data_IF_288369993129
#
_entry.id   IF_288369993129
#
_cell.length_a   1.000
_cell.length_b   1.000
_cell.length_c   1.000
_cell.angle_alpha   90.00
_cell.angle_beta   90.00
_cell.angle_gamma   90.00
#
_symmetry.space_group_name_H-M   'P 1'
#
loop_
_entity.id
_entity.type
_entity.pdbx_description
1 polymer ?
#
# COMPACT_ATOMS: atom_id res chain seq x y z
N UNK A 1 4.12 -25.54 69.17
CA UNK A 1 4.37 -26.32 67.68
C UNK A 1 3.99 -25.33 66.93
N UNK A 2 4.65 -24.19 66.29
CA UNK A 2 5.45 -23.40 65.28
C UNK A 2 5.09 -24.09 63.93
N UNK A 3 4.34 -23.22 63.59
CA UNK A 3 3.40 -23.68 62.05
C UNK A 3 5.03 -23.04 60.99
N UNK A 4 6.26 -23.09 60.31
CA UNK A 4 6.89 -22.77 59.16
C UNK A 4 5.77 -22.25 58.15
N UNK A 5 5.44 -21.77 57.93
CA UNK A 5 4.72 -21.57 56.07
C UNK A 5 5.81 -21.16 55.38
N UNK A 6 6.42 -21.51 54.16
CA UNK A 6 7.92 -21.68 53.32
C UNK A 6 6.59 -20.98 52.01
N UNK A 7 7.20 -19.82 52.08
CA UNK A 7 6.39 -18.97 51.06
C UNK A 7 7.64 -19.34 49.68
N UNK A 8 7.02 -20.39 48.51
CA UNK A 8 7.76 -20.17 47.56
C UNK A 8 8.00 -18.91 46.40
N UNK A 9 8.60 -18.06 46.48
CA UNK A 9 8.38 -16.95 45.57
C UNK A 9 8.35 -17.85 43.99
N UNK A 10 7.56 -17.55 43.37
CA UNK A 10 7.76 -18.35 42.01
C UNK A 10 8.19 -17.07 40.79
N UNK A 11 9.84 -16.76 40.99
CA UNK A 11 10.46 -15.93 39.49
C UNK A 11 9.67 -16.35 38.65
N UNK A 12 8.74 -15.96 37.80
CA UNK A 12 8.52 -16.16 36.14
C UNK A 12 9.37 -15.59 35.55
N UNK A 13 10.52 -15.76 35.06
CA UNK A 13 11.21 -15.28 33.86
C UNK A 13 10.55 -15.14 32.83
N UNK A 14 9.81 -14.09 32.33
CA UNK A 14 9.69 -13.45 31.30
C UNK A 14 10.90 -13.36 30.14
N UNK A 15 11.18 -14.63 29.54
CA UNK A 15 11.84 -14.34 28.37
C UNK A 15 11.38 -13.89 27.08
N UNK A 16 11.59 -12.20 27.20
CA UNK A 16 11.33 -11.66 26.12
C UNK A 16 11.78 -12.40 25.00
N UNK A 17 11.40 -13.01 23.91
CA UNK A 17 11.76 -13.11 22.31
C UNK A 17 11.89 -11.57 22.09
N UNK A 18 13.24 -11.00 22.23
CA UNK A 18 13.37 -9.77 21.04
C UNK A 18 13.78 -10.60 20.22
N UNK A 19 13.24 -10.33 19.09
CA UNK A 19 12.97 -10.51 17.55
C UNK A 19 14.20 -9.51 17.35
N UNK A 20 15.46 -9.88 17.48
CA UNK A 20 16.54 -9.18 16.97
C UNK A 20 16.34 -9.02 15.04
N UNK A 21 15.78 -8.09 14.42
CA UNK A 21 15.59 -7.42 13.35
C UNK A 21 17.32 -7.11 12.92
N UNK A 22 17.65 -8.66 12.04
CA UNK A 22 19.08 -8.16 11.32
C UNK A 22 19.22 -6.91 10.99
N UNK A 23 19.94 -6.05 11.18
CA UNK A 23 20.08 -4.72 10.48
C UNK A 23 20.91 -5.05 9.10
N UNK A 24 20.45 -4.82 7.79
CA UNK A 24 20.91 -5.71 6.89
C UNK A 24 21.92 -3.99 6.19
N UNK A 25 22.79 -4.13 6.69
CA UNK A 25 23.89 -2.87 6.24
C UNK A 25 24.35 -3.92 4.88
N UNK A 26 24.33 -3.43 3.79
CA UNK A 26 24.59 -3.61 2.15
C UNK A 26 26.04 -3.16 2.28
N UNK A 27 26.82 -4.09 1.48
CA UNK A 27 28.10 -4.17 1.43
C UNK A 27 28.60 -4.06 -0.54
N UNK A 28 29.11 -2.96 -0.77
CA UNK A 28 30.14 -3.50 -2.06
C UNK A 28 29.23 -2.19 -2.51
N UNK A 29 29.83 -2.00 -4.05
CA UNK A 29 28.90 -0.62 -4.84
C UNK A 29 27.69 -0.79 -4.72
N UNK A 30 27.39 0.41 -5.49
CA UNK A 30 25.55 0.36 -5.69
C UNK A 30 25.82 -0.05 -7.23
N UNK A 31 24.65 -0.99 -7.31
CA UNK A 31 24.47 -1.84 -9.11
C UNK A 31 23.07 -1.81 -9.49
N UNK A 32 23.21 -1.86 -10.98
CA UNK A 32 21.59 -2.23 -11.56
C UNK A 32 21.86 -3.68 -11.48
N UNK A 33 20.67 -4.68 -11.37
CA UNK A 33 20.73 -5.73 -12.06
C UNK A 33 19.03 -5.78 -12.63
N UNK A 34 19.54 -6.32 -14.26
CA UNK A 34 18.10 -6.55 -14.46
C UNK A 34 17.37 -8.02 -14.65
N UNK A 35 16.24 -8.32 -14.08
CA UNK A 35 15.78 -9.37 -13.66
C UNK A 35 14.95 -9.87 -14.83
N UNK A 36 15.34 -11.06 -14.93
CA UNK A 36 14.39 -12.01 -16.30
C UNK A 36 13.25 -11.97 -16.26
N UNK A 37 11.91 -11.27 -15.85
CA UNK A 37 10.84 -11.54 -15.44
C UNK A 37 9.78 -10.75 -16.67
N UNK A 38 8.80 -11.28 -17.02
CA UNK A 38 7.96 -10.48 -18.07
C UNK A 38 6.62 -11.50 -17.50
N UNK A 39 5.12 -10.84 -18.39
CA UNK A 39 3.97 -11.65 -17.90
C UNK A 39 3.35 -11.13 -17.00
N UNK A 40 3.41 -9.85 -16.32
CA UNK A 40 2.67 -9.70 -15.28
C UNK A 40 2.00 -8.25 -15.25
N UNK A 41 0.35 -8.76 -14.47
CA UNK A 41 -0.17 -7.50 -14.23
C UNK A 41 -0.54 -7.21 -13.16
N UNK A 42 0.00 -7.50 -12.41
CA UNK A 42 0.07 -6.83 -10.65
C UNK A 42 1.71 -6.79 -10.46
N UNK A 43 1.74 -5.62 -9.47
CA UNK A 43 2.86 -5.59 -8.31
C UNK A 43 2.56 -5.86 -6.82
N UNK A 44 3.24 -6.43 -6.24
CA UNK A 44 3.24 -6.51 -5.21
C UNK A 44 4.55 -6.64 -4.15
N UNK A 45 4.73 -5.61 -3.62
CA UNK A 45 5.90 -5.11 -2.89
C UNK A 45 5.79 -5.68 -1.23
N UNK A 46 6.62 -6.57 -0.55
CA UNK A 46 6.70 -7.07 0.48
C UNK A 46 7.86 -6.67 0.68
N UNK A 47 8.76 -6.06 0.91
CA UNK A 47 9.69 -5.46 1.56
C UNK A 47 9.89 -3.99 1.37
N UNK A 48 11.23 -3.70 2.18
CA UNK A 48 11.04 -2.13 2.25
C UNK A 48 12.27 -1.88 1.10
N UNK A 49 11.37 -1.19 0.50
CA UNK A 49 12.09 -0.77 -0.86
C UNK A 49 11.15 0.33 -1.82
N UNK A 50 11.44 0.99 -2.55
CA UNK A 50 10.87 1.56 -3.63
C UNK A 50 10.50 1.37 -5.15
N UNK A 51 9.47 1.30 -5.29
CA UNK A 51 9.22 0.75 -7.17
C UNK A 51 8.62 2.15 -7.42
N UNK A 52 9.19 2.04 -8.95
CA UNK A 52 8.87 3.18 -10.01
C UNK A 52 8.27 2.29 -10.95
N UNK A 53 6.86 2.63 -11.24
CA UNK A 53 6.26 1.60 -12.33
C UNK A 53 6.09 3.13 -13.11
N UNK A 54 6.20 2.40 -14.62
CA UNK A 54 6.15 3.29 -15.63
C UNK A 54 5.10 2.51 -16.58
N UNK A 55 3.93 2.58 -17.37
CA UNK A 55 3.14 2.28 -18.48
C UNK A 55 4.05 2.13 -19.29
N UNK A 56 4.90 1.17 -20.42
CA UNK A 56 5.52 0.81 -21.05
C UNK A 56 4.64 -0.50 -22.14
N UNK A 57 5.34 -0.76 -23.58
CA UNK A 57 5.16 -1.79 -24.26
C UNK A 57 6.00 -3.15 -23.80
N UNK A 58 7.23 -2.64 -23.46
CA UNK A 58 7.64 -3.50 -22.88
C UNK A 58 7.99 -3.67 -21.22
N UNK A 59 7.79 -4.96 -21.33
CA UNK A 59 8.17 -5.50 -19.46
C UNK A 59 9.93 -5.33 -18.83
N UNK A 60 9.72 -4.52 -18.21
CA UNK A 60 11.07 -4.37 -17.48
C UNK A 60 11.68 -4.48 -16.44
N UNK A 61 12.08 -5.41 -15.61
CA UNK A 61 12.46 -4.95 -13.98
C UNK A 61 13.71 -4.87 -13.97
N UNK A 62 14.17 -3.54 -13.01
CA UNK A 62 15.64 -3.17 -12.77
C UNK A 62 15.68 -2.59 -11.16
N UNK A 63 16.90 -3.46 -10.28
CA UNK A 63 16.70 -3.09 -9.49
C UNK A 63 18.29 -2.72 -9.05
N UNK A 64 18.00 -1.46 -8.32
CA UNK A 64 19.12 -0.66 -8.21
C UNK A 64 19.46 -0.61 -6.19
N UNK A 65 20.31 -1.43 -6.24
CA UNK A 65 20.87 -1.52 -4.57
C UNK A 65 22.38 -1.75 -4.22
N UNK A 66 23.20 -1.72 -3.18
CA UNK A 66 24.76 -2.63 -2.99
C UNK A 66 24.61 -3.65 -3.76
N UNK A 67 25.49 -4.23 -3.81
CA UNK A 67 25.89 -5.36 -4.50
C UNK A 67 25.69 -7.13 -3.38
N UNK A 68 25.67 -6.52 -2.54
CA UNK A 68 25.16 -7.49 -1.36
C UNK A 68 23.72 -7.47 -1.27
N UNK A 69 23.06 -6.85 -1.77
CA UNK A 69 21.74 -6.73 -1.35
C UNK A 69 20.88 -7.67 -2.03
N UNK A 70 21.35 -7.65 -3.78
CA UNK A 70 20.77 -8.56 -4.15
C UNK A 70 20.91 -9.61 -4.77
N UNK A 71 21.71 -10.67 -3.86
CA UNK A 71 21.48 -11.79 -3.49
C UNK A 71 20.14 -12.26 -2.24
N UNK A 72 20.11 -11.23 -1.74
CA UNK A 72 18.81 -11.21 -0.89
C UNK A 72 17.05 -11.03 -1.24
N UNK A 73 16.91 -10.74 -2.41
CA UNK A 73 16.04 -9.88 -3.02
C UNK A 73 15.55 -11.10 -3.95
N UNK A 74 14.43 -11.56 -4.50
CA UNK A 74 13.89 -12.68 -5.01
C UNK A 74 12.72 -11.58 -5.74
N UNK A 75 12.66 -11.74 -7.32
CA UNK A 75 11.96 -11.08 -8.17
C UNK A 75 10.96 -12.43 -9.19
N UNK A 76 10.07 -12.62 -9.07
CA UNK A 76 9.29 -13.49 -9.39
C UNK A 76 7.92 -13.21 -9.98
N UNK A 77 7.57 -13.27 -10.73
CA UNK A 77 6.07 -13.62 -11.21
C UNK A 77 5.48 -14.63 -10.48
N UNK A 78 3.72 -14.58 -10.12
CA UNK A 78 2.87 -15.60 -9.71
C UNK A 78 1.48 -14.88 -9.59
N UNK A 79 0.96 -16.10 -10.58
CA UNK A 79 -0.65 -15.37 -10.57
C UNK A 79 -0.69 -13.72 -11.62
N UNK A 80 -0.10 -13.85 -12.27
CA UNK A 80 0.38 -12.64 -13.07
C UNK A 80 1.02 -11.67 -12.09
N UNK A 81 0.80 -11.11 -11.24
CA UNK A 81 1.35 -11.05 -10.13
C UNK A 81 3.37 -10.54 -10.02
N UNK A 82 3.66 -9.70 -10.39
CA UNK A 82 5.24 -9.38 -9.57
C UNK A 82 5.69 -9.36 -8.15
N UNK A 83 5.95 -10.48 -7.31
CA UNK A 83 6.02 -10.36 -6.04
C UNK A 83 7.67 -9.66 -6.21
N UNK A 84 8.33 -8.76 -5.34
CA UNK A 84 9.26 -8.14 -4.66
C UNK A 84 9.41 -8.37 -3.37
N UNK A 85 10.37 -9.38 -2.83
CA UNK A 85 10.79 -9.58 -1.33
C UNK A 85 11.97 -9.92 -1.03
N UNK A 86 11.82 -9.81 0.18
CA UNK A 86 13.48 -10.71 0.43
C UNK A 86 13.19 -12.38 0.60
N UNK A 87 14.59 -12.70 0.19
CA UNK A 87 14.50 -14.70 0.27
C UNK A 87 14.61 -14.73 1.44
N UNK A 88 13.89 -16.25 1.71
CA UNK A 88 13.24 -17.09 3.21
C UNK A 88 12.82 -15.70 3.94
N UNK A 89 11.56 -15.27 3.73
CA UNK A 89 10.82 -14.16 4.60
C UNK A 89 11.28 -13.21 5.81
N UNK A 90 12.60 -13.25 5.39
CA UNK A 90 13.16 -12.16 6.47
C UNK A 90 12.77 -10.92 6.25
N UNK A 91 12.73 -9.90 7.15
CA UNK A 91 12.62 -8.46 7.07
C UNK A 91 13.60 -8.55 8.22
N UNK A 92 14.29 -7.36 6.70
CA UNK A 92 15.76 -6.72 7.30
C UNK A 92 15.26 -4.82 6.88
N UNK A 93 15.34 -4.21 8.32
CA UNK A 93 15.77 -2.62 8.28
C UNK A 93 17.12 -2.37 7.38
N UNK A 94 16.18 -1.87 6.00
CA UNK A 94 17.89 -1.67 4.97
C UNK A 94 18.03 -0.18 5.54
N UNK A 95 19.26 0.50 6.19
CA UNK A 95 19.60 1.56 6.01
C UNK A 95 19.60 2.01 4.45
N UNK A 96 19.15 1.91 3.87
CA UNK A 96 19.67 2.08 2.41
C UNK A 96 18.28 2.15 1.12
N UNK A 97 18.23 2.80 0.68
CA UNK A 97 16.86 3.12 -0.28
C UNK A 97 16.93 2.25 -1.85
N UNK A 98 16.38 0.80 -1.67
CA UNK A 98 16.58 -0.14 -2.62
C UNK A 98 16.02 0.57 -3.85
N UNK A 99 16.07 0.80 -4.72
CA UNK A 99 15.51 0.97 -5.56
C UNK A 99 14.72 0.11 -6.92
N UNK A 100 13.48 0.01 -7.43
CA UNK A 100 13.17 -0.80 -8.34
C UNK A 100 11.89 -0.24 -9.24
N UNK A 101 12.92 -0.33 -10.86
CA UNK A 101 12.12 0.34 -11.74
C UNK A 101 11.56 -1.32 -12.60
N UNK A 102 9.98 -0.32 -12.67
CA UNK A 102 9.21 -1.65 -13.35
C UNK A 102 8.78 -0.79 -14.28
N UNK A 103 8.86 -2.06 -15.45
CA UNK A 103 7.78 -1.39 -17.08
C UNK A 103 6.80 -2.26 -17.25
N UNK A 104 5.85 -2.07 -17.91
CA UNK A 104 5.13 -3.44 -18.29
C UNK A 104 4.00 -2.78 -19.47
N UNK A 105 3.35 -3.44 -20.21
CA UNK A 105 2.06 -3.09 -21.03
C UNK A 105 0.59 -2.37 -19.91
N UNK A 106 0.83 -2.70 -19.39
CA UNK A 106 -0.62 -2.67 -18.12
C UNK A 106 -0.46 -3.47 -16.82
N UNK A 107 -0.31 -2.64 -15.86
CA UNK A 107 -0.37 -2.90 -14.42
C UNK A 107 -1.65 -2.24 -13.91
N UNK A 108 -2.12 -3.21 -13.06
CA UNK A 108 -3.71 -2.80 -13.19
C UNK A 108 -4.24 -3.58 -12.11
N UNK A 109 -2.72 -3.93 -11.21
CA UNK A 109 -3.23 -4.16 -9.64
C UNK A 109 -1.80 -3.62 -8.98
N UNK A 110 -2.01 -2.83 -8.00
CA UNK A 110 -0.74 -2.62 -6.89
C UNK A 110 -1.06 -2.98 -5.81
N UNK A 111 0.07 -3.85 -4.88
CA UNK A 111 -0.19 -3.85 -3.56
C UNK A 111 1.11 -3.95 -2.58
N UNK A 112 0.77 -3.43 -1.52
CA UNK A 112 2.03 -2.99 -0.77
C UNK A 112 1.79 -3.20 0.60
N UNK A 113 2.65 -4.30 1.19
CA UNK A 113 2.21 -4.82 2.50
C UNK A 113 3.75 -4.45 3.51
N UNK A 114 4.10 -3.49 2.94
CA UNK A 114 4.92 -2.92 3.84
C UNK A 114 5.18 -1.37 3.77
N UNK A 115 6.61 -1.25 4.68
CA UNK A 115 7.02 0.24 4.90
C UNK A 115 7.37 0.95 3.40
N UNK A 116 7.66 -0.13 2.85
CA UNK A 116 8.15 0.96 1.46
C UNK A 116 7.52 1.81 0.34
N UNK A 117 7.44 1.76 -0.70
CA UNK A 117 6.51 2.98 -1.09
C UNK A 117 6.25 2.49 -3.01
N UNK A 118 5.54 2.90 -3.46
CA UNK A 118 4.95 2.43 -5.17
C UNK A 118 5.08 3.87 -5.60
N UNK A 119 5.30 3.93 -6.64
CA UNK A 119 5.43 5.02 -7.32
C UNK A 119 4.66 4.92 -9.17
N UNK A 120 3.85 5.40 -9.57
CA UNK A 120 3.68 5.39 -10.98
C UNK A 120 4.04 7.15 -10.68
N UNK A 121 4.94 7.75 -12.04
CA UNK A 121 5.43 8.67 -12.73
C UNK A 121 4.08 8.80 -14.08
N UNK A 122 4.11 7.64 -14.67
CA UNK A 122 3.28 7.76 -16.09
C UNK A 122 1.71 7.99 -16.23
N UNK A 123 1.32 7.92 -17.05
CA UNK A 123 -0.25 7.35 -17.23
C UNK A 123 -0.27 6.26 -16.62
N UNK A 124 -1.32 5.95 -16.23
CA UNK A 124 -2.37 4.54 -15.97
C UNK A 124 -3.33 4.31 -16.56
N UNK A 125 -3.44 3.44 -17.59
CA UNK A 125 -4.92 3.56 -18.62
C UNK A 125 -5.30 1.60 -18.52
N UNK A 126 -6.12 1.40 -17.50
CA UNK A 126 -6.79 0.30 -17.28
C UNK A 126 -8.25 0.62 -17.01
N UNK A 127 -8.96 -1.24 -17.43
CA UNK A 127 -10.18 -1.24 -17.37
C UNK A 127 -10.77 -1.22 -15.73
N UNK A 128 -9.83 -1.54 -15.12
CA UNK A 128 -9.94 -2.25 -13.54
C UNK A 128 -8.74 -1.69 -12.97
N UNK A 129 -8.71 -1.39 -11.93
CA UNK A 129 -7.35 -0.86 -11.09
C UNK A 129 -7.74 -1.11 -9.67
N UNK A 130 -7.12 -2.19 -9.29
CA UNK A 130 -6.90 -2.25 -7.76
C UNK A 130 -5.96 -2.19 -6.98
N UNK A 131 -5.70 -0.95 -6.18
CA UNK A 131 -4.54 -0.71 -4.98
C UNK A 131 -5.09 -0.99 -3.58
N UNK A 132 -4.00 -1.49 -3.15
CA UNK A 132 -4.01 -1.87 -1.94
C UNK A 132 -2.54 -1.99 -1.01
N UNK A 133 -2.49 -1.04 -0.11
CA UNK A 133 -1.88 -1.10 1.18
C UNK A 133 -1.97 -1.79 2.42
N UNK A 134 -1.56 -2.51 2.97
CA UNK A 134 -1.51 -3.43 4.06
C UNK A 134 -0.65 -2.67 5.36
N UNK A 135 0.30 -2.09 4.96
CA UNK A 135 1.97 -1.52 5.43
C UNK A 135 1.82 -0.19 5.95
N UNK A 136 2.41 0.78 6.39
CA UNK A 136 2.84 1.84 6.62
C UNK A 136 3.07 2.87 5.06
N UNK A 137 3.41 2.32 4.44
CA UNK A 137 4.10 2.83 2.99
C UNK A 137 3.21 3.28 2.01
N UNK A 138 3.27 4.34 0.78
CA UNK A 138 2.66 4.43 0.13
C UNK A 138 2.44 4.08 -1.35
N UNK A 139 1.23 4.26 -2.10
CA UNK A 139 1.63 4.06 -2.74
C UNK A 139 0.50 5.44 -3.86
N UNK A 140 1.45 5.99 -4.45
CA UNK A 140 0.73 7.25 -4.96
C UNK A 140 1.17 7.08 -6.76
N UNK A 141 0.23 7.66 -7.53
CA UNK A 141 -0.53 7.03 -8.89
C UNK A 141 -0.60 8.75 -9.15
N UNK A 142 0.09 9.19 -10.49
CA UNK A 142 0.16 10.20 -11.10
C UNK A 142 -0.98 10.74 -11.69
N UNK A 143 -1.77 9.99 -12.55
CA UNK A 143 -2.90 9.66 -13.29
C UNK A 143 -3.54 8.70 -13.79
N UNK A 144 -4.71 8.43 -13.08
CA UNK A 144 -5.52 6.93 -13.70
C UNK A 144 -6.55 7.52 -14.18
N UNK A 145 -6.73 6.67 -15.63
CA UNK A 145 -7.79 6.45 -16.54
C UNK A 145 -8.90 4.79 -16.09
N UNK A 146 -9.61 5.00 -15.84
CA UNK A 146 -10.19 3.66 -15.57
C UNK A 146 -12.04 3.61 -15.98
N UNK A 147 -12.80 2.16 -15.71
CA UNK A 147 -13.88 2.33 -15.29
C UNK A 147 -14.23 2.08 -13.82
N UNK A 148 -13.32 1.23 -13.37
CA UNK A 148 -13.74 1.01 -12.03
C UNK A 148 -12.40 1.27 -11.34
N UNK A 149 -12.18 1.54 -10.24
CA UNK A 149 -11.18 1.66 -9.19
C UNK A 149 -11.31 1.06 -7.48
N UNK A 150 -10.85 0.58 -7.26
CA UNK A 150 -11.18 -0.32 -5.90
C UNK A 150 -9.12 0.17 -4.86
N UNK A 151 -9.55 1.53 -4.39
CA UNK A 151 -8.67 1.61 -3.72
C UNK A 151 -8.26 1.56 -1.85
N UNK A 152 -7.48 0.69 -1.50
CA UNK A 152 -7.90 0.42 0.10
C UNK A 152 -6.73 0.24 0.86
N UNK A 153 -6.48 1.02 2.12
CA UNK A 153 -5.81 1.49 3.02
C UNK A 153 -6.13 0.45 4.04
N UNK A 154 -4.95 -0.45 4.88
CA UNK A 154 -5.61 -1.18 6.24
C UNK A 154 -4.79 -0.73 7.57
N UNK A 155 -3.92 0.11 7.11
CA UNK A 155 -3.07 0.39 8.24
C UNK A 155 -3.11 2.08 7.97
N UNK A 156 -1.33 2.26 8.12
CA UNK A 156 -0.80 3.71 8.34
C UNK A 156 -0.84 4.59 7.03
N UNK A 157 -0.61 3.53 5.80
CA UNK A 157 -0.56 4.36 4.69
C UNK A 157 -0.97 4.94 4.04
N UNK A 158 -0.72 5.03 2.81
CA UNK A 158 -1.63 6.12 2.42
C UNK A 158 -1.68 5.98 0.86
N UNK A 159 -2.60 5.63 0.27
CA UNK A 159 -3.17 5.37 -1.16
C UNK A 159 -3.16 6.85 -2.11
N UNK A 160 -3.03 7.29 -3.31
CA UNK A 160 -3.66 8.69 -3.84
C UNK A 160 -3.09 8.61 -4.84
N UNK A 161 -4.09 8.90 -6.07
CA UNK A 161 -3.76 9.74 -7.10
C UNK A 161 -4.00 11.05 -7.21
N UNK A 162 -3.27 11.68 -8.30
CA UNK A 162 -3.07 12.92 -8.55
C UNK A 162 -4.00 13.47 -9.16
N UNK A 163 -4.27 12.94 -10.37
CA UNK A 163 -5.42 13.43 -11.66
C UNK A 163 -5.82 12.25 -11.95
N UNK A 164 -6.78 12.01 -12.52
CA UNK A 164 -7.94 11.24 -13.58
C UNK A 164 -9.16 11.48 -13.69
N UNK A 165 -9.71 9.93 -14.19
CA UNK A 165 -11.33 9.73 -14.42
C UNK A 165 -11.48 8.57 -14.00
N UNK A 166 -12.39 8.11 -13.27
CA UNK A 166 -13.62 6.98 -13.80
C UNK A 166 -14.88 6.78 -13.54
N UNK A 167 -15.51 5.82 -13.58
CA UNK A 167 -17.01 5.59 -13.50
C UNK A 167 -17.06 5.26 -12.10
N UNK A 168 -16.80 4.49 -11.82
CA UNK A 168 -17.10 3.69 -10.22
C UNK A 168 -15.67 3.31 -9.32
N UNK A 169 -15.33 4.01 -8.58
CA UNK A 169 -14.84 4.50 -7.55
C UNK A 169 -15.27 3.52 -6.09
N UNK A 170 -14.59 2.77 -5.50
CA UNK A 170 -14.38 2.22 -4.22
C UNK A 170 -13.35 2.50 -2.90
N UNK A 171 -13.20 2.88 -2.16
CA UNK A 171 -12.23 3.60 -1.31
C UNK A 171 -13.10 3.10 0.11
N UNK A 172 -11.49 2.24 0.59
CA UNK A 172 -12.04 1.54 1.60
C UNK A 172 -10.68 2.22 2.90
N UNK A 173 -10.83 2.28 4.58
CA UNK A 173 -9.87 2.70 5.26
C UNK A 173 -10.29 1.43 6.23
N UNK A 174 -9.50 1.04 6.99
CA UNK A 174 -9.60 0.27 8.12
C UNK A 174 -7.84 0.23 8.93
N UNK A 175 -8.01 1.19 9.82
CA UNK A 175 -6.96 1.80 10.47
C UNK A 175 -7.29 3.44 10.57
N UNK A 176 -6.04 3.62 10.46
CA UNK A 176 -5.31 5.18 10.49
C UNK A 176 -5.26 5.97 8.91
N UNK A 177 -5.04 4.76 7.82
CA UNK A 177 -4.59 4.88 7.00
C UNK A 177 -5.24 6.07 5.72
N UNK A 178 -4.85 6.29 4.51
CA UNK A 178 -5.79 7.59 4.08
C UNK A 178 -5.70 7.26 2.71
N UNK A 179 -6.80 7.91 2.10
CA UNK A 179 -7.17 7.29 0.68
C UNK A 179 -7.41 8.79 0.17
N UNK A 180 -6.39 9.44 -0.80
CA UNK A 180 -6.21 11.00 -1.55
C UNK A 180 -6.76 10.61 -2.91
N UNK A 181 -8.22 10.65 -3.14
CA UNK A 181 -8.33 10.20 -4.81
C UNK A 181 -9.07 11.60 -5.40
N UNK A 182 -9.37 12.80 -4.79
CA UNK A 182 -10.02 13.74 -5.15
C UNK A 182 -9.00 14.47 -6.13
N UNK A 183 -8.15 14.21 -6.30
CA UNK A 183 -8.20 14.53 -8.32
C UNK A 183 -8.22 13.35 -9.63
N UNK A 184 -8.84 12.86 -8.76
CA UNK A 184 -9.54 11.83 -9.92
C UNK A 184 -11.23 12.06 -10.03
N UNK A 185 -11.74 12.16 -11.46
CA UNK A 185 -13.20 12.55 -11.16
C UNK A 185 -14.18 11.44 -11.67
N UNK A 186 -14.60 10.84 -10.22
CA UNK A 186 -15.49 9.60 -10.35
C UNK A 186 -16.91 10.12 -10.57
N UNK A 187 -17.43 9.20 -11.20
CA UNK A 187 -18.90 9.73 -11.64
C UNK A 187 -19.58 8.69 -10.12
N UNK A 188 -19.29 8.01 -9.51
CA UNK A 188 -20.20 7.61 -8.58
C UNK A 188 -18.98 7.41 -7.35
N UNK A 189 -19.06 7.13 -6.34
CA UNK A 189 -17.95 6.78 -5.23
C UNK A 189 -18.67 6.13 -4.18
N UNK A 190 -18.19 5.23 -3.79
CA UNK A 190 -18.19 4.35 -2.38
C UNK A 190 -17.35 4.55 -1.49
N UNK A 191 -17.39 5.07 -0.44
CA UNK A 191 -16.73 5.41 0.74
C UNK A 191 -16.95 4.43 1.73
N UNK A 192 -16.07 3.63 2.24
CA UNK A 192 -15.68 2.73 3.52
C UNK A 192 -14.73 3.42 4.88
N UNK A 193 -15.03 3.84 5.45
CA UNK A 193 -14.31 3.82 6.81
C UNK A 193 -14.57 3.10 7.92
N UNK A 194 -13.52 2.46 8.47
CA UNK A 194 -13.68 1.54 9.40
C UNK A 194 -12.91 1.83 10.94
N UNK A 195 -11.90 2.41 10.68
CA UNK A 195 -11.06 2.98 11.84
C UNK A 195 -11.34 4.66 11.88
N UNK A 196 -9.82 5.59 11.74
CA UNK A 196 -9.64 7.23 12.13
C UNK A 196 -9.25 7.67 11.02
N UNK A 197 -8.35 6.56 10.04
CA UNK A 197 -8.49 6.98 8.59
C UNK A 197 -9.33 8.01 7.87
N UNK A 198 -8.55 8.71 6.90
CA UNK A 198 -9.37 9.59 6.11
C UNK A 198 -9.71 9.25 4.61
N UNK A 199 -10.95 9.55 4.21
CA UNK A 199 -10.50 9.78 2.82
C UNK A 199 -11.04 11.14 1.93
N UNK A 200 -10.49 11.15 0.74
CA UNK A 200 -10.44 12.06 -0.10
C UNK A 200 -11.08 11.68 -1.21
N UNK A 201 -11.84 12.24 -1.75
CA UNK A 201 -12.52 11.69 -3.39
C UNK A 201 -13.54 13.19 -4.39
N UNK A 202 -13.53 12.95 -5.49
CA UNK A 202 -14.42 14.07 -6.29
C UNK A 202 -15.70 12.72 -6.71
N UNK A 203 -16.89 13.09 -6.70
CA UNK A 203 -17.88 12.93 -7.11
C UNK A 203 -19.02 13.44 -7.90
N UNK A 204 -19.57 13.19 -8.93
CA UNK A 204 -20.01 14.20 -9.71
C UNK A 204 -21.48 13.32 -9.69
N UNK A 205 -22.20 12.32 -9.99
CA UNK A 205 -23.54 12.14 -9.20
C UNK A 205 -23.56 11.27 -8.14
N UNK A 206 -23.27 10.37 -7.52
CA UNK A 206 -23.48 9.79 -6.21
C UNK A 206 -22.20 9.46 -5.05
N UNK A 207 -22.90 9.45 -4.37
CA UNK A 207 -21.70 9.60 -3.08
C UNK A 207 -22.23 8.50 -2.25
N UNK A 208 -21.59 7.37 -1.56
CA UNK A 208 -22.20 6.62 -0.82
C UNK A 208 -21.10 6.49 0.02
N UNK A 209 -21.64 6.79 1.19
CA UNK A 209 -20.39 6.89 2.39
C UNK A 209 -20.94 6.25 3.32
N UNK A 210 -20.13 5.57 4.19
CA UNK A 210 -19.98 5.03 5.77
C UNK A 210 -19.35 4.82 6.30
N UNK A 211 -19.35 5.46 7.62
CA UNK A 211 -18.62 5.53 9.01
C UNK A 211 -18.46 5.19 10.01
N UNK A 212 -17.69 3.88 10.42
CA UNK A 212 -17.75 3.04 11.52
C UNK A 212 -16.87 3.97 12.85
N UNK A 213 -16.27 4.60 12.33
CA UNK A 213 -15.08 5.15 13.29
C UNK A 213 -15.37 6.67 13.90
N UNK A 214 -13.71 6.93 13.83
CA UNK A 214 -13.53 8.93 13.92
C UNK A 214 -13.40 9.26 13.00
N UNK A 215 -13.01 8.50 11.55
CA UNK A 215 -12.18 9.42 10.82
C UNK A 215 -13.40 9.87 9.54
N UNK A 216 -12.98 11.13 8.64
CA UNK A 216 -13.90 11.68 7.74
C UNK A 216 -14.01 11.60 6.54
N UNK A 217 -15.03 11.10 5.56
CA UNK A 217 -14.42 11.23 4.27
C UNK A 217 -14.86 13.15 3.85
N UNK A 218 -13.99 13.62 2.95
CA UNK A 218 -13.90 14.59 2.14
C UNK A 218 -14.47 14.68 0.91
N UNK A 219 -15.52 15.20 0.26
CA UNK A 219 -15.77 15.23 -0.82
C UNK A 219 -15.30 16.50 -1.86
N UNK A 220 -15.44 16.60 -3.26
CA UNK A 220 -15.74 17.60 -4.17
C UNK A 220 -16.78 17.30 -4.84
N UNK A 221 -17.48 17.90 -5.63
CA UNK A 221 -18.58 18.05 -6.93
C UNK A 221 -19.95 18.06 -5.82
N UNK A 222 -21.14 17.81 -7.01
CA UNK A 222 -22.46 18.05 -6.73
C UNK A 222 -23.18 16.77 -6.21
N UNK A 223 -22.74 15.56 -6.17
CA UNK A 223 -23.15 14.19 -6.00
C UNK A 223 -24.59 14.13 -5.27
N UNK A 224 -25.48 13.18 -5.01
CA UNK A 224 -26.49 12.97 -4.13
C UNK A 224 -25.74 11.79 -3.47
N UNK A 225 -26.13 12.57 -1.96
CA UNK A 225 -25.47 11.86 -1.28
C UNK A 225 -26.27 10.92 -0.34
N UNK A 226 -25.90 9.34 -0.06
CA UNK A 226 -26.38 8.70 1.01
C UNK A 226 -25.17 8.24 1.47
N UNK A 227 -25.36 8.20 3.11
CA UNK A 227 -24.37 7.96 4.36
C UNK A 227 -25.44 7.62 5.71
N UNK A 228 -24.24 6.90 6.06
CA UNK A 228 -24.44 6.26 7.20
C UNK A 228 -23.19 6.40 8.30
N UNK A 229 -23.36 7.18 9.39
CA UNK A 229 -22.30 7.97 9.80
C UNK A 229 -22.98 6.74 11.60
N UNK A 230 -21.63 6.01 11.80
CA UNK A 230 -21.97 5.17 13.00
C UNK A 230 -20.96 5.63 14.13
N UNK A 231 -20.25 6.47 14.02
CA UNK A 231 -18.90 7.05 15.45
C UNK A 231 -19.21 8.50 14.98
N UNK A 232 -17.68 9.17 15.35
CA UNK A 232 -17.93 10.30 15.31
C UNK A 232 -17.03 11.15 14.29
N UNK A 233 -16.87 10.08 12.97
CA UNK A 233 -16.44 11.34 11.62
C UNK A 233 -17.84 11.87 11.37
N UNK A 234 -16.90 12.28 9.95
CA UNK A 234 -18.17 13.69 9.34
C UNK A 234 -17.93 13.26 8.06
N UNK A 235 -18.76 13.44 7.11
CA UNK A 235 -18.45 13.90 5.30
C UNK A 235 -18.81 15.69 4.88
N UNK A 236 -17.80 16.07 4.42
CA UNK A 236 -17.18 17.43 4.49
C UNK A 236 -17.19 17.56 3.09
N UNK A 237 -17.85 18.62 2.54
CA UNK A 237 -17.53 18.94 0.75
C UNK A 237 -16.65 20.52 1.14
N UNK A 238 -15.66 20.17 0.38
CA UNK A 238 -14.53 20.94 0.37
C UNK A 238 -14.23 22.17 -0.87
#
# INVERSE_FOLDING_TARGET
>A
MKNLITAILLVAIAAGSSSCKKDLIGNGPVTTETRAVTGFSGINLQMNGNVFYKQDVNWKVEVTAKQSIHQLLETYVLNNTLLIKYRNGNTYDADESIRINVSGPGVDKFMLNTSGSIYSNSDINVTNLFVRSTGSGDIRLQKVTANNIDAESSQSGTVSATSGNTINESLKTDGSGKIHMAGVSARDVTALILGSGNIKAAASNHLYATIKGSGSVYFSGYPVITSHVYGSGRIIRF
#
